data_IF_681119332889
#
_entry.id   IF_681119332889
#
_cell.length_a   1.000
_cell.length_b   1.000
_cell.length_c   1.000
_cell.angle_alpha   90.00
_cell.angle_beta   90.00
_cell.angle_gamma   90.00
#
_symmetry.space_group_name_H-M   'P 1'
#
loop_
_entity.id
_entity.type
_entity.pdbx_description
1 polymer ?
#
# COMPACT_ATOMS: atom_id res chain seq x y z
N UNK A 1 7.62 14.27 4.86
CA UNK A 1 7.29 13.67 3.84
C UNK A 1 8.48 13.00 2.79
N UNK A 2 8.15 11.13 2.37
CA UNK A 2 8.82 10.94 1.17
C UNK A 2 9.81 11.72 0.36
N UNK A 3 11.03 12.15 -0.03
CA UNK A 3 11.54 12.47 -0.79
C UNK A 3 10.48 11.91 -2.32
N UNK A 4 9.62 12.52 -3.21
CA UNK A 4 8.82 12.24 -4.21
C UNK A 4 9.94 12.12 -5.42
N UNK A 5 10.53 11.56 -5.45
CA UNK A 5 11.30 10.95 -6.45
C UNK A 5 10.45 10.20 -7.84
N UNK A 6 10.21 10.57 -8.79
CA UNK A 6 9.54 10.29 -9.67
C UNK A 6 10.51 10.00 -11.41
N UNK A 7 10.18 9.34 -11.87
CA UNK A 7 11.31 8.50 -13.03
C UNK A 7 10.46 9.65 -14.35
N UNK A 8 11.22 10.01 -15.10
CA UNK A 8 11.01 10.69 -16.21
C UNK A 8 9.44 9.95 -17.26
N UNK A 9 9.23 8.70 -17.21
CA UNK A 9 8.57 7.77 -17.69
C UNK A 9 7.06 7.54 -16.76
N UNK A 10 7.31 7.89 -15.21
CA UNK A 10 6.77 8.18 -14.63
C UNK A 10 6.17 9.33 -13.86
N UNK A 11 6.23 10.55 -14.30
CA UNK A 11 5.81 11.98 -13.66
C UNK A 11 5.00 12.31 -12.34
N UNK A 12 4.18 11.44 -12.56
CA UNK A 12 2.90 12.10 -11.66
C UNK A 12 3.03 11.16 -10.39
N UNK A 13 3.99 11.47 -9.03
CA UNK A 13 4.04 10.75 -7.91
C UNK A 13 2.02 11.51 -6.99
N UNK A 14 1.75 10.55 -6.46
CA UNK A 14 0.69 10.66 -5.85
C UNK A 14 0.79 10.10 -4.13
N UNK A 15 1.09 11.16 -3.22
CA UNK A 15 0.71 11.01 -2.11
C UNK A 15 -0.54 9.83 -1.34
N UNK A 16 -0.19 8.80 -0.87
CA UNK A 16 -1.33 8.52 -0.18
C UNK A 16 -0.81 7.83 1.18
N UNK A 17 -2.23 8.08 2.59
CA UNK A 17 -1.92 7.62 4.15
C UNK A 17 -2.83 6.68 3.97
N UNK A 18 -2.46 5.79 4.43
CA UNK A 18 -2.87 4.48 5.19
C UNK A 18 -2.48 4.40 6.12
N UNK A 19 -4.17 3.35 6.87
CA UNK A 19 -4.14 3.44 9.10
C UNK A 19 -4.16 1.94 8.40
N UNK A 20 -4.13 0.70 8.97
CA UNK A 20 -4.18 -0.49 9.33
C UNK A 20 -4.25 -0.76 10.58
N UNK A 21 -5.66 -1.35 10.60
CA UNK A 21 -6.22 -1.36 12.47
C UNK A 21 -6.49 -2.68 12.11
N UNK A 22 -6.10 -3.35 13.06
CA UNK A 22 -6.36 -4.93 13.87
C UNK A 22 -7.66 -5.03 14.48
N UNK A 23 -8.45 -5.41 13.85
CA UNK A 23 -9.88 -5.57 14.43
C UNK A 23 -10.44 -7.07 14.81
N UNK A 24 -9.01 -7.62 15.00
CA UNK A 24 -9.09 -9.24 15.49
C UNK A 24 -8.96 -9.09 17.35
N UNK A 25 -9.09 -9.94 17.86
CA UNK A 25 -8.56 -10.39 19.11
C UNK A 25 -7.05 -10.91 19.03
N UNK A 26 -6.72 -10.80 18.50
CA UNK A 26 -5.24 -11.42 18.70
C UNK A 26 -3.96 -10.08 17.66
N UNK A 27 -2.66 -10.18 18.66
CA UNK A 27 -1.64 -9.17 17.22
C UNK A 27 -1.03 -9.91 16.59
N UNK A 28 -1.49 -8.69 15.34
CA UNK A 28 -0.86 -9.42 14.58
C UNK A 28 0.38 -8.88 13.88
N UNK A 29 1.72 -9.36 13.37
CA UNK A 29 2.66 -8.88 13.10
C UNK A 29 2.45 -8.74 11.10
N UNK A 30 2.81 -7.16 10.69
CA UNK A 30 2.52 -6.99 9.06
C UNK A 30 4.10 -7.58 8.55
N UNK A 31 4.55 -8.71 7.36
CA UNK A 31 5.03 -8.99 7.19
C UNK A 31 5.77 -8.70 5.75
N UNK A 32 4.62 -8.17 5.00
CA UNK A 32 4.44 -7.72 3.47
C UNK A 32 3.42 -7.51 2.95
N UNK A 33 3.64 -6.45 1.25
CA UNK A 33 2.48 -6.08 1.34
C UNK A 33 2.89 -6.34 -0.40
N UNK A 34 1.73 -6.58 -1.04
CA UNK A 34 1.59 -6.23 -2.48
C UNK A 34 0.57 -5.38 -2.89
N UNK A 35 1.13 -4.58 -4.17
CA UNK A 35 0.00 -3.45 -4.68
C UNK A 35 0.27 -3.75 -6.12
N UNK A 36 -1.04 -3.90 -7.02
CA UNK A 36 -1.33 -4.15 -8.46
C UNK A 36 -1.90 -2.45 -8.63
N UNK A 37 -1.08 -1.72 -9.69
CA UNK A 37 -1.16 -0.60 -10.25
C UNK A 37 -1.88 -0.98 -11.57
N UNK A 38 -3.27 -0.55 -11.93
CA UNK A 38 -3.54 -0.53 -13.27
C UNK A 38 -3.71 0.64 -14.02
N UNK A 39 -2.86 0.88 -14.81
CA UNK A 39 -3.12 1.48 -15.66
C UNK A 39 -4.07 2.26 -16.75
N UNK A 40 -4.94 2.93 -17.20
CA UNK A 40 -5.95 3.24 -18.16
C UNK A 40 -5.31 1.84 -19.57
N UNK A 41 -3.96 2.24 -20.00
CA UNK A 41 -4.05 1.51 -21.08
C UNK A 41 -3.49 -0.20 -20.91
N UNK A 42 -3.77 -0.33 -19.75
CA UNK A 42 -4.27 -1.66 -19.33
C UNK A 42 -3.02 -2.45 -18.94
N UNK A 43 -1.52 -1.25 -18.78
CA UNK A 43 -0.22 -2.00 -18.39
C UNK A 43 -0.60 -1.95 -16.63
N UNK A 44 0.20 -3.03 -16.38
CA UNK A 44 -0.08 -3.80 -15.00
C UNK A 44 1.27 -3.68 -14.44
N UNK A 45 1.32 -2.60 -13.07
CA UNK A 45 2.54 -2.95 -12.31
C UNK A 45 2.07 -3.26 -10.90
N UNK A 46 3.06 -4.03 -10.49
CA UNK A 46 2.94 -4.98 -9.09
C UNK A 46 4.29 -4.61 -8.66
N UNK A 47 3.80 -3.98 -7.57
CA UNK A 47 5.24 -4.03 -6.58
C UNK A 47 4.89 -4.69 -5.24
N UNK A 48 5.71 -5.59 -4.56
CA UNK A 48 5.75 -6.26 -3.71
C UNK A 48 6.78 -5.88 -2.95
N UNK A 49 7.09 -6.28 -0.96
CA UNK A 49 8.15 -6.39 -0.29
C UNK A 49 7.84 -6.55 0.90
N UNK A 50 8.96 -6.93 1.23
CA UNK A 50 8.69 -7.19 3.09
C UNK A 50 8.04 -5.31 3.96
N UNK A 51 7.56 -5.86 4.47
CA UNK A 51 6.66 -5.03 5.74
C UNK A 51 6.09 -4.00 4.90
N UNK A 52 5.90 -2.13 5.48
CA UNK A 52 5.59 -1.65 5.20
C UNK A 52 6.68 -0.51 5.23
N UNK A 53 6.91 0.40 4.04
CA UNK A 53 8.02 1.38 4.63
C UNK A 53 9.25 1.29 5.43
N UNK A 54 9.21 -0.24 5.34
CA UNK A 54 11.07 -0.63 5.59
C UNK A 54 10.49 -0.67 7.36
N UNK A 55 8.80 -0.80 7.82
CA UNK A 55 9.20 -1.19 8.85
C UNK A 55 8.17 -2.47 8.83
N UNK A 56 8.74 -3.45 9.84
CA UNK A 56 7.58 -4.71 10.32
C UNK A 56 6.91 -4.59 11.60
N UNK A 57 5.60 -3.83 11.40
CA UNK A 57 4.48 -3.54 12.98
C UNK A 57 3.90 -4.65 13.19
N UNK A 58 4.24 -4.56 14.84
CA UNK A 58 3.08 -5.29 15.06
C UNK A 58 1.97 -4.84 15.58
N UNK A 59 1.21 -5.04 15.78
CA UNK A 59 -0.71 -4.60 15.82
C UNK A 59 -1.20 -4.88 16.63
N UNK A 60 -1.25 -4.68 18.15
CA UNK A 60 -2.13 -4.95 18.67
C UNK A 60 -3.44 -5.72 19.08
N UNK A 61 -4.35 -6.32 19.09
CA UNK A 61 -5.69 -6.20 18.98
C UNK A 61 -6.58 -4.81 19.31
N UNK A 62 -7.58 -4.21 18.37
CA UNK A 62 -7.87 -2.98 18.45
C UNK A 62 -6.51 -1.91 18.10
N UNK A 63 -5.33 -2.12 18.02
CA UNK A 63 -4.79 -1.08 18.07
C UNK A 63 -4.65 -0.72 15.99
N UNK A 64 -4.24 0.63 15.79
CA UNK A 64 -3.51 0.53 14.64
C UNK A 64 -2.13 1.08 14.38
N UNK A 65 -1.88 0.91 13.27
CA UNK A 65 -0.74 1.94 12.67
C UNK A 65 -0.81 1.96 11.18
N UNK A 66 -0.49 3.83 11.37
CA UNK A 66 -0.44 4.45 10.38
C UNK A 66 0.55 5.22 9.46
N UNK A 67 0.83 5.13 8.42
CA UNK A 67 1.96 5.44 7.64
C UNK A 67 1.90 5.98 6.31
N UNK A 68 2.43 7.11 5.71
CA UNK A 68 2.19 7.68 4.12
C UNK A 68 3.15 6.88 3.48
N UNK A 69 2.86 6.95 1.83
CA UNK A 69 4.32 6.68 0.99
C UNK A 69 3.44 7.41 -0.24
N UNK A 70 4.40 7.34 -1.72
CA UNK A 70 3.09 7.23 -2.70
C UNK A 70 3.85 6.38 -4.07
N UNK A 71 3.12 6.32 -5.04
CA UNK A 71 2.97 5.74 -6.30
C UNK A 71 3.45 6.70 -7.66
N UNK A 72 4.18 6.08 -8.31
CA UNK A 72 4.35 7.44 -9.16
C UNK A 72 3.61 6.57 -10.84
N UNK A 73 2.68 7.40 -11.08
CA UNK A 73 2.11 6.69 -12.17
C UNK A 73 2.05 7.47 -14.12
N UNK A 74 1.81 7.35 -15.08
CA UNK A 74 2.41 7.91 -16.17
C UNK A 74 1.06 8.53 -16.89
N UNK A 75 -0.25 7.41 -16.44
CA UNK A 75 -1.46 7.87 -16.50
C UNK A 75 -3.02 7.30 -15.78
N UNK A 76 -3.98 8.06 -15.77
CA UNK A 76 -5.09 7.46 -14.84
C UNK A 76 -5.14 6.38 -14.51
N UNK A 77 -5.16 5.78 -13.07
CA UNK A 77 -4.90 4.41 -12.74
C UNK A 77 -5.42 3.99 -11.15
N UNK A 78 -6.16 2.79 -11.54
CA UNK A 78 -6.52 2.18 -10.53
C UNK A 78 -5.53 1.17 -9.36
N UNK A 79 -5.32 1.54 -8.24
CA UNK A 79 -4.93 0.96 -7.30
C UNK A 79 -5.32 -0.06 -5.95
N UNK A 80 -4.81 -1.19 -5.95
CA UNK A 80 -5.84 -2.34 -5.33
C UNK A 80 -4.42 -3.01 -4.36
N UNK A 81 -4.69 -3.89 -3.64
CA UNK A 81 -3.37 -4.89 -2.80
C UNK A 81 -4.10 -5.32 -1.80
N UNK A 82 -2.58 -5.90 -1.00
CA UNK A 82 -3.17 -6.80 0.20
C UNK A 82 -1.65 -6.84 1.04
N UNK A 83 -2.13 -6.26 2.74
CA UNK A 83 -1.05 -6.64 3.78
C UNK A 83 -1.14 -8.15 4.31
N UNK A 84 0.06 -8.71 4.03
CA UNK A 84 0.11 -10.03 4.92
C UNK A 84 0.78 -9.97 5.82
N UNK A 85 0.38 -10.75 6.86
CA UNK A 85 1.09 -10.80 8.74
C UNK A 85 1.11 -12.11 9.00
N UNK A 86 1.34 -11.79 10.34
CA UNK A 86 1.17 -13.21 11.03
C UNK A 86 1.21 -12.94 12.09
N UNK A 87 0.02 -14.14 12.86
CA UNK A 87 0.04 -13.70 14.24
C UNK A 87 1.08 -14.42 15.35
N UNK A 88 1.05 -14.44 16.45
CA UNK A 88 1.95 -14.64 17.27
C UNK A 88 1.98 -16.05 17.43
N UNK A 89 0.80 -17.27 16.71
CA UNK A 89 0.90 -18.09 17.03
C UNK A 89 1.25 -18.90 15.50
N UNK A 90 2.11 -17.70 14.71
CA UNK A 90 2.86 -18.09 13.09
C UNK A 90 1.52 -18.73 12.07
N UNK A 91 0.09 -18.10 12.75
CA UNK A 91 -1.08 -18.40 11.34
C UNK A 91 -0.77 -17.22 10.77
N UNK A 92 -0.43 -17.70 9.54
CA UNK A 92 -0.61 -16.37 8.62
C UNK A 92 -2.03 -15.73 7.97
N UNK A 93 -2.21 -14.39 7.75
CA UNK A 93 -3.30 -13.59 7.86
C UNK A 93 -3.06 -12.70 6.38
N UNK A 94 -4.03 -12.42 5.85
CA UNK A 94 -3.81 -10.99 5.16
C UNK A 94 -5.49 -10.04 5.04
N UNK A 95 -4.83 -8.79 4.63
CA UNK A 95 -6.31 -7.50 4.86
C UNK A 95 -5.94 -7.17 3.56
N UNK A 96 -7.12 -7.41 2.99
CA UNK A 96 -6.85 -6.47 1.41
C UNK A 96 -7.27 -5.17 1.19
N UNK A 97 -6.42 -4.60 0.39
CA UNK A 97 -6.14 -2.84 0.35
C UNK A 97 -7.30 -2.70 -0.78
N UNK A 98 -8.68 -2.41 -0.52
CA UNK A 98 -9.88 -1.93 -1.33
C UNK A 98 -9.02 -0.96 -2.64
N UNK A 99 -9.68 -1.15 -3.59
CA UNK A 99 -9.77 -0.31 -4.93
C UNK A 99 -9.58 1.31 -4.78
N UNK A 100 -8.94 1.86 -5.30
CA UNK A 100 -9.09 3.15 -5.30
C UNK A 100 -8.34 3.99 -6.34
N UNK A 101 -9.00 5.45 -6.66
CA UNK A 101 -8.30 5.89 -8.09
C UNK A 101 -6.85 6.84 -8.02
N UNK A 102 -6.07 7.09 -8.95
CA UNK A 102 -5.53 7.77 -9.23
C UNK A 102 -5.59 8.97 -9.83
N UNK A 103 -6.27 9.70 -10.09
CA UNK A 103 -7.02 11.26 -11.59
C UNK A 103 -5.37 11.75 -11.19
N UNK A 104 -4.72 12.19 -12.36
CA UNK A 104 -3.93 12.62 -12.59
C UNK A 104 -5.06 14.36 -12.64
N UNK A 105 -4.53 15.19 -11.78
CA UNK A 105 -5.51 16.38 -11.38
C UNK A 105 -5.66 17.25 -13.33
N UNK A 106 -7.06 17.93 -13.85
CA UNK A 106 -6.96 18.05 -15.11
C UNK A 106 -6.54 19.47 -14.88
N UNK A 107 -6.26 20.20 -14.43
CA UNK A 107 -5.53 21.80 -13.94
C UNK A 107 -3.95 21.57 -14.36
N UNK A 108 -3.37 20.65 -14.04
CA UNK A 108 -1.52 20.29 -14.07
C UNK A 108 -1.37 20.36 -15.80
#
# INVERSE_FOLDING_TARGET
MPTLEAPADKPYPFVYFITIKNNSSQEVKIVGRKWVIKGINKDKTIVEGEGVVGQFPKISSGAEFSYNSYHVIDNDSEVEGAFFGETNDGVLVYSKIPKFELSIPKWA
#
